data_IF_427958929207
#
_entry.id   IF_427958929207
#
_cell.length_a   1.000
_cell.length_b   1.000
_cell.length_c   1.000
_cell.angle_alpha   90.00
_cell.angle_beta   90.00
_cell.angle_gamma   90.00
#
_symmetry.space_group_name_H-M   'P 1'
#
loop_
_entity.id
_entity.type
_entity.pdbx_description
1 polymer ?
#
# COMPACT_ATOMS: atom_id res chain seq x y z
N UNK A 1 14.23 19.84 -26.12
CA UNK A 1 13.12 18.29 -25.71
C UNK A 1 13.78 17.56 -25.09
N UNK A 2 13.29 17.43 -23.52
CA UNK A 2 13.68 17.02 -22.28
C UNK A 2 12.47 15.44 -22.72
N UNK A 3 13.52 14.15 -23.36
CA UNK A 3 13.18 12.98 -23.72
C UNK A 3 12.84 12.67 -21.91
N UNK A 4 11.42 12.34 -21.65
CA UNK A 4 10.99 11.78 -20.38
C UNK A 4 11.57 10.35 -20.43
N UNK A 5 12.75 10.21 -20.02
CA UNK A 5 13.23 8.72 -20.07
C UNK A 5 12.01 7.58 -18.84
N UNK A 6 11.45 7.51 -19.90
CA UNK A 6 10.67 6.09 -18.85
C UNK A 6 11.59 5.30 -18.32
N UNK A 7 11.87 5.41 -16.64
CA UNK A 7 12.56 3.99 -16.28
C UNK A 7 11.43 3.18 -15.96
N UNK A 8 12.07 1.82 -16.97
CA UNK A 8 11.25 0.80 -17.22
C UNK A 8 11.56 0.01 -15.41
N UNK A 9 10.50 -0.33 -14.54
CA UNK A 9 10.67 -0.73 -13.50
C UNK A 9 11.17 -2.70 -13.79
N UNK A 10 12.06 -3.08 -12.91
CA UNK A 10 12.50 -4.66 -13.11
C UNK A 10 11.31 -5.29 -12.80
N UNK A 11 10.86 -6.36 -13.17
CA UNK A 11 9.85 -7.46 -12.58
C UNK A 11 10.08 -7.59 -11.21
N UNK A 12 9.15 -7.43 -10.80
CA UNK A 12 9.47 -7.83 -8.87
C UNK A 12 8.26 -7.21 -7.96
N UNK A 13 8.69 -7.40 -6.64
CA UNK A 13 7.57 -6.46 -5.85
C UNK A 13 8.34 -5.22 -5.05
N UNK A 14 7.56 -4.19 -5.67
CA UNK A 14 8.38 -2.70 -5.35
C UNK A 14 7.19 -1.91 -4.29
N UNK A 15 8.02 -0.91 -3.72
CA UNK A 15 7.38 -0.06 -2.43
C UNK A 15 7.27 1.08 -3.06
N UNK A 16 6.35 2.07 -2.69
CA UNK A 16 6.14 3.32 -2.79
C UNK A 16 5.34 4.36 -1.54
N UNK A 17 6.38 4.43 -0.60
CA UNK A 17 5.66 5.25 0.65
C UNK A 17 6.23 7.05 -0.02
N UNK A 18 6.47 7.59 0.71
CA UNK A 18 6.34 9.81 0.57
C UNK A 18 7.88 9.60 0.65
N UNK A 19 8.53 9.26 0.06
CA UNK A 19 10.29 9.22 -0.45
C UNK A 19 9.93 8.33 -2.09
N UNK A 20 11.10 8.17 -1.98
CA UNK A 20 11.49 7.41 -3.09
C UNK A 20 10.88 5.51 -3.34
N UNK A 21 11.08 5.73 -4.30
CA UNK A 21 10.90 4.14 -4.53
C UNK A 21 11.72 2.80 -4.27
N UNK A 22 11.12 1.89 -3.50
CA UNK A 22 11.75 1.50 -2.65
C UNK A 22 12.75 1.71 -1.34
N UNK A 23 12.54 2.75 -0.48
CA UNK A 23 13.07 3.37 0.09
C UNK A 23 12.53 2.33 1.60
N UNK A 24 13.62 1.93 2.45
CA UNK A 24 13.09 0.85 3.21
C UNK A 24 12.43 1.17 4.41
N UNK A 25 11.52 1.96 4.09
CA UNK A 25 10.52 2.62 5.94
C UNK A 25 10.03 1.04 6.01
N UNK A 26 9.99 1.09 7.75
CA UNK A 26 9.67 -0.52 8.20
C UNK A 26 8.21 -0.58 7.68
N UNK A 27 7.36 0.19 7.41
CA UNK A 27 6.10 0.04 7.27
C UNK A 27 5.64 -0.45 5.40
N UNK A 28 7.02 0.05 4.71
CA UNK A 28 6.88 -0.36 3.33
C UNK A 28 7.45 -1.78 3.73
N UNK A 29 8.68 -2.05 4.13
CA UNK A 29 9.40 -3.39 4.36
C UNK A 29 8.94 -4.49 4.30
N UNK A 30 7.86 -4.12 5.86
CA UNK A 30 6.84 -5.01 5.72
C UNK A 30 6.15 -5.66 4.82
N UNK A 31 4.69 -4.42 4.09
CA UNK A 31 3.84 -4.87 3.39
C UNK A 31 4.91 -5.02 2.08
N UNK A 32 5.93 -4.66 1.91
CA UNK A 32 6.45 -5.85 0.57
C UNK A 32 6.92 -6.86 0.70
N UNK A 33 7.70 -7.21 1.52
CA UNK A 33 7.84 -8.76 2.19
C UNK A 33 6.10 -9.37 1.75
N UNK A 34 5.42 -8.87 3.06
CA UNK A 34 4.01 -9.58 2.91
C UNK A 34 3.43 -9.86 1.19
N UNK A 35 3.10 -8.92 0.35
CA UNK A 35 2.72 -8.92 -0.70
C UNK A 35 4.24 -10.16 -1.75
N UNK A 36 5.24 -10.07 -1.57
CA UNK A 36 6.23 -11.17 -2.51
C UNK A 36 5.58 -12.65 -1.66
N UNK A 37 5.52 -12.57 -0.53
CA UNK A 37 4.57 -13.86 0.25
C UNK A 37 3.48 -14.62 -0.41
N UNK A 38 2.43 -13.46 -0.50
CA UNK A 38 1.74 -13.62 -1.18
C UNK A 38 1.59 -14.12 -2.99
N UNK A 39 2.16 -13.40 -3.52
CA UNK A 39 2.26 -13.63 -4.49
C UNK A 39 3.69 -15.26 -4.75
N UNK A 40 4.38 -15.60 -4.35
CA UNK A 40 4.98 -16.61 -4.34
C UNK A 40 4.34 -18.12 -3.96
N UNK A 41 2.72 -18.01 -3.24
CA UNK A 41 1.54 -19.05 -3.02
C UNK A 41 1.04 -19.25 -4.06
N UNK A 42 0.91 -18.18 -5.10
CA UNK A 42 0.26 -18.40 -6.17
C UNK A 42 -1.27 -18.32 -6.17
N UNK A 43 -1.86 -17.53 -4.43
CA UNK A 43 -3.03 -17.38 -4.26
C UNK A 43 -3.41 -16.28 -5.12
N UNK A 44 -5.20 -16.57 -5.69
CA UNK A 44 -5.92 -15.23 -5.49
C UNK A 44 -6.83 -14.23 -5.18
N UNK A 45 -6.81 -15.01 -3.52
CA UNK A 45 -7.55 -14.27 -2.90
C UNK A 45 -7.07 -13.04 -1.99
N UNK A 46 -7.38 -11.97 -2.35
CA UNK A 46 -7.37 -10.42 -2.63
C UNK A 46 -7.32 -9.88 -0.41
N UNK A 47 -8.25 -10.77 0.00
CA UNK A 47 -7.96 -11.01 1.64
C UNK A 47 -6.78 -10.89 2.34
N UNK A 48 -6.09 -11.57 2.04
CA UNK A 48 -4.87 -11.09 2.75
C UNK A 48 -3.67 -9.49 2.75
N UNK A 49 -4.29 -9.12 0.97
CA UNK A 49 -3.62 -7.95 0.64
C UNK A 49 -4.30 -7.14 1.68
N UNK A 50 -5.26 -7.14 1.89
CA UNK A 50 -6.49 -5.81 2.55
C UNK A 50 -5.92 -6.04 4.27
N UNK A 51 -5.26 -7.55 4.79
CA UNK A 51 -4.91 -7.95 5.68
C UNK A 51 -3.21 -7.18 6.06
N UNK A 52 -2.40 -6.74 4.81
CA UNK A 52 -1.36 -6.14 4.95
C UNK A 52 -1.41 -4.63 5.22
N UNK A 53 -2.43 -4.25 4.61
CA UNK A 53 -2.61 -2.82 4.22
C UNK A 53 -3.66 -2.63 5.72
N UNK A 54 -3.73 -2.72 6.34
CA UNK A 54 -4.94 -3.13 7.68
C UNK A 54 -3.52 -3.29 9.02
N UNK A 55 -2.62 -3.83 8.94
CA UNK A 55 -1.53 -3.75 9.68
C UNK A 55 -1.00 -2.31 10.62
N UNK A 56 -1.59 -2.04 11.90
CA UNK A 56 -1.36 -0.99 12.73
C UNK A 56 -0.33 -0.99 13.53
N UNK A 57 0.73 -1.91 13.26
CA UNK A 57 1.87 -2.13 13.99
C UNK A 57 2.96 -0.66 13.80
N UNK A 58 3.47 0.13 14.78
CA UNK A 58 4.16 1.34 14.79
C UNK A 58 5.48 0.50 14.93
N UNK A 59 6.20 1.22 14.17
CA UNK A 59 7.96 1.19 14.28
C UNK A 59 8.44 1.52 15.41
N UNK A 60 9.46 1.00 15.55
CA UNK A 60 10.52 1.49 16.80
C UNK A 60 10.99 2.51 16.25
N UNK A 61 11.22 3.53 17.89
CA UNK A 61 11.67 4.82 17.39
C UNK A 61 13.03 5.00 16.96
N UNK A 62 13.84 3.73 17.20
CA UNK A 62 14.79 3.92 16.11
C UNK A 62 15.12 3.42 14.76
N UNK A 63 13.81 3.19 14.48
CA UNK A 63 13.54 2.55 13.32
C UNK A 63 13.09 3.53 12.17
N UNK A 64 12.74 5.10 12.78
CA UNK A 64 11.60 6.07 12.08
C UNK A 64 12.77 6.70 11.61
N UNK A 65 12.12 7.11 10.35
CA UNK A 65 12.53 8.00 9.13
C UNK A 65 12.42 9.33 10.22
N UNK A 66 13.21 10.56 9.77
CA UNK A 66 13.25 11.76 10.22
C UNK A 66 12.91 12.46 8.50
N UNK A 67 11.56 12.69 8.86
CA UNK A 67 10.84 13.06 7.65
C UNK A 67 10.73 14.86 7.75
N UNK A 68 10.61 15.61 8.75
CA UNK A 68 10.87 16.76 9.10
C UNK A 68 9.44 17.06 10.11
N UNK A 69 9.01 16.29 10.70
CA UNK A 69 7.40 16.32 11.28
C UNK A 69 8.06 16.09 12.93
N UNK A 70 7.51 16.30 13.84
CA UNK A 70 7.61 16.03 15.14
C UNK A 70 8.30 13.90 15.58
N UNK A 71 8.54 13.88 16.62
CA UNK A 71 8.55 12.56 16.68
C UNK A 71 7.33 11.87 16.79
N UNK A 72 6.44 12.24 17.75
CA UNK A 72 5.28 12.00 17.97
C UNK A 72 4.50 11.46 16.56
N UNK A 73 4.33 12.33 15.62
CA UNK A 73 3.89 12.50 13.78
C UNK A 73 4.57 11.43 13.25
N UNK A 74 5.86 11.02 13.90
CA UNK A 74 6.63 10.25 12.67
C UNK A 74 6.02 8.81 13.56
N UNK A 75 6.10 9.00 14.41
CA UNK A 75 5.37 7.60 15.28
C UNK A 75 3.72 7.08 15.16
N UNK A 76 3.06 8.01 14.53
CA UNK A 76 1.78 7.84 14.33
C UNK A 76 1.96 7.71 12.58
N UNK A 77 2.09 8.05 11.46
CA UNK A 77 2.66 7.73 10.50
C UNK A 77 3.70 6.79 10.12
N UNK A 78 3.99 5.75 11.02
CA UNK A 78 4.82 4.58 10.83
C UNK A 78 4.10 3.24 10.73
N UNK A 79 3.17 3.28 10.84
CA UNK A 79 2.24 1.78 10.30
C UNK A 79 1.63 2.46 9.03
N UNK A 80 1.63 1.42 8.24
CA UNK A 80 0.56 1.09 6.88
C UNK A 80 -0.60 1.35 7.28
N UNK A 81 -1.65 1.14 8.03
CA UNK A 81 -2.94 1.74 8.85
C UNK A 81 -2.50 2.77 9.77
N UNK A 82 -2.95 3.68 9.31
CA UNK A 82 -2.91 5.07 10.51
C UNK A 82 -4.05 5.02 11.44
N UNK A 83 -4.22 4.91 12.83
CA UNK A 83 -5.38 5.28 13.49
C UNK A 83 -4.80 6.71 14.20
N UNK A 84 -5.65 8.12 14.34
CA UNK A 84 -5.32 8.90 15.52
C UNK A 84 -6.85 9.93 14.85
N UNK A 85 -6.81 10.70 16.36
CA UNK A 85 -7.96 11.56 16.17
C UNK A 85 -8.11 12.76 15.03
N UNK A 86 -7.11 12.65 15.02
CA UNK A 86 -7.02 13.89 13.46
C UNK A 86 -6.98 13.47 12.55
N UNK A 87 -5.87 12.56 12.16
CA UNK A 87 -5.20 11.96 10.96
C UNK A 87 -5.44 10.26 10.60
N UNK A 88 -6.03 10.02 9.92
CA UNK A 88 -6.24 8.38 9.91
C UNK A 88 -6.23 7.53 8.32
N UNK A 89 -6.01 6.84 8.26
CA UNK A 89 -6.34 6.00 6.71
C UNK A 89 -7.92 6.08 6.56
N UNK A 90 -7.53 6.52 5.30
CA UNK A 90 -9.74 6.43 4.46
C UNK A 90 -9.90 5.92 4.08
N UNK A 91 -9.11 5.00 3.34
CA UNK A 91 -9.54 3.63 2.21
C UNK A 91 -7.89 3.13 2.19
N UNK A 92 -7.98 1.40 1.56
CA UNK A 92 -7.19 0.62 1.17
C UNK A 92 -7.91 0.11 -0.30
N UNK A 93 -7.24 0.42 -1.24
CA UNK A 93 -7.15 -0.10 -2.61
C UNK A 93 -6.44 -1.41 -3.36
N UNK A 94 -7.02 -2.29 -3.59
CA UNK A 94 -6.12 -3.76 -4.05
C UNK A 94 -6.84 -3.39 -5.23
N UNK A 95 -5.91 -3.60 -6.60
CA UNK A 95 -5.94 -3.33 -8.20
C UNK A 95 -5.50 -4.83 -8.47
N UNK A 96 -5.77 -5.68 -9.29
CA UNK A 96 -5.32 -6.67 -10.21
C UNK A 96 -5.56 -6.88 -11.54
N UNK A 97 -4.89 -7.13 -12.25
CA UNK A 97 -4.61 -6.65 -13.39
C UNK A 97 -4.49 -8.36 -14.31
N UNK A 98 -5.23 -8.77 -15.19
CA UNK A 98 -4.63 -10.29 -15.32
C UNK A 98 -3.91 -9.64 -16.39
N UNK A 99 -2.98 -10.53 -17.18
CA UNK A 99 -1.84 -10.83 -18.14
C UNK A 99 -2.92 -10.44 -19.48
N UNK A 100 -4.49 -10.89 -19.39
CA UNK A 100 -5.34 -10.60 -20.64
C UNK A 100 -5.70 -9.59 -20.27
N UNK A 101 -5.26 -8.81 -19.91
CA UNK A 101 -6.11 -7.34 -19.25
C UNK A 101 -7.01 -7.17 -18.54
N UNK A 102 -7.87 -8.09 -17.86
CA UNK A 102 -9.00 -7.97 -17.05
C UNK A 102 -8.34 -8.06 -15.49
N UNK A 103 -9.17 -6.64 -15.13
CA UNK A 103 -8.61 -5.53 -14.22
C UNK A 103 -9.73 -5.82 -13.05
N UNK A 104 -9.56 -6.18 -11.72
CA UNK A 104 -10.74 -6.24 -10.64
C UNK A 104 -9.94 -5.05 -9.65
N UNK A 105 -10.87 -4.09 -9.32
CA UNK A 105 -10.50 -3.04 -8.38
C UNK A 105 -11.67 -3.12 -7.02
N UNK A 106 -11.11 -3.39 -6.00
CA UNK A 106 -11.44 -3.00 -4.83
C UNK A 106 -11.14 -2.36 -3.41
N UNK A 107 -11.89 -1.33 -3.55
CA UNK A 107 -11.32 -0.46 -2.19
C UNK A 107 -12.97 -0.68 -0.80
N UNK A 108 -11.95 -0.94 0.15
CA UNK A 108 -12.55 -0.45 1.27
C UNK A 108 -12.08 0.89 2.01
N UNK A 109 -13.51 1.39 2.27
CA UNK A 109 -13.42 2.99 3.21
C UNK A 109 -13.31 2.75 4.43
N UNK A 110 -12.65 3.94 5.08
CA UNK A 110 -13.12 3.60 6.72
C UNK A 110 -13.51 4.88 7.03
N UNK A 111 -13.99 4.91 8.36
CA UNK A 111 -14.67 5.63 9.26
C UNK A 111 -13.82 6.45 9.97
N UNK A 112 -13.83 7.59 10.78
CA UNK A 112 -12.85 8.61 11.33
C UNK A 112 -12.17 7.51 12.73
N UNK A 113 -13.11 6.23 12.77
CA UNK A 113 -12.34 5.47 14.00
C UNK A 113 -11.28 4.30 13.56
N UNK A 114 -11.41 4.60 12.06
CA UNK A 114 -10.68 3.46 11.22
C UNK A 114 -11.24 2.04 11.24
N UNK A 115 -13.14 1.90 11.60
CA UNK A 115 -13.78 1.14 11.03
C UNK A 115 -14.22 0.83 9.60
N UNK A 116 -14.89 -0.42 9.14
CA UNK A 116 -14.57 -0.40 7.68
C UNK A 116 -15.95 0.07 7.60
N UNK A 117 -16.23 1.23 6.78
CA UNK A 117 -17.49 1.63 6.19
C UNK A 117 -18.67 1.17 4.64
N UNK A 118 -17.25 1.83 3.94
CA UNK A 118 -18.34 1.11 2.42
C UNK A 118 -16.86 0.50 1.62
N UNK A 119 -17.40 -0.99 1.09
CA UNK A 119 -16.56 -1.60 0.19
C UNK A 119 -17.01 -1.32 -1.41
N UNK A 120 -16.04 -1.36 -2.06
CA UNK A 120 -16.75 -0.86 -3.97
C UNK A 120 -15.75 -2.37 -4.31
N UNK A 121 -15.78 -3.30 -5.21
CA UNK A 121 -15.59 -4.09 -5.91
C UNK A 121 -15.96 -4.24 -7.51
N UNK A 122 -15.02 -4.38 -8.49
CA UNK A 122 -15.99 -3.89 -9.43
C UNK A 122 -14.65 -4.35 -10.54
N UNK A 123 -15.14 -4.89 -11.48
CA UNK A 123 -14.28 -5.61 -12.75
C UNK A 123 -14.62 -5.16 -14.23
N UNK A 124 -13.09 -4.79 -14.44
CA UNK A 124 -13.56 -4.19 -16.15
C UNK A 124 -12.29 -4.47 -16.68
N UNK A 125 -12.54 -4.20 -18.08
CA UNK A 125 -11.61 -4.99 -19.07
C UNK A 125 -10.51 -3.61 -19.34
N UNK A 126 -9.16 -3.62 -19.78
CA UNK A 126 -8.19 -3.23 -20.04
C UNK A 126 -8.36 -3.19 -21.77
N UNK A 127 -8.89 -1.79 -22.32
CA UNK A 127 -8.40 -2.12 -23.83
C UNK A 127 -7.42 -1.90 -24.55
N UNK A 128 -6.38 -2.49 -25.67
CA UNK A 128 -5.12 -2.62 -25.91
C UNK A 128 -5.15 -1.05 -26.55
N UNK A 129 -3.95 -0.34 -26.33
CA UNK A 129 -3.85 0.63 -26.74
C UNK A 129 -3.51 0.65 -28.53
#
# INVERSE_FOLDING_TARGET
MTRNARRAFSTGVHGLSNARLDTPWPKLARTQAGVAAWAQEGRNEIEPLFALLADRARARDDELPETGVSLEWERVLSAPFITGERYGTRCSTVLCISREGEARFVEQSFDPRGGPARRVDTTFTLMAA
#
